data_IF_686366037383
#
_entry.id   IF_686366037383
#
_cell.length_a   1.000
_cell.length_b   1.000
_cell.length_c   1.000
_cell.angle_alpha   90.00
_cell.angle_beta   90.00
_cell.angle_gamma   90.00
#
_symmetry.space_group_name_H-M   'P 1'
#
loop_
_entity.id
_entity.type
_entity.pdbx_description
1 polymer ?
#
# COMPACT_ATOMS: atom_id res chain seq x y z
N UNK A 1 -23.46 -25.19 -5.88
CA UNK A 1 -23.48 -23.85 -6.00
C UNK A 1 -22.52 -23.47 -7.14
N UNK A 2 -22.05 -22.30 -7.92
CA UNK A 2 -21.14 -21.93 -8.55
C UNK A 2 -20.60 -20.45 -8.32
N UNK A 3 -19.05 -20.29 -9.06
CA UNK A 3 -18.94 -18.93 -8.61
C UNK A 3 -19.31 -17.89 -9.19
N UNK A 4 -20.51 -17.54 -9.84
CA UNK A 4 -21.46 -16.89 -10.36
C UNK A 4 -22.47 -15.87 -8.90
N UNK A 5 -22.34 -17.54 -7.92
CA UNK A 5 -23.03 -17.12 -6.90
C UNK A 5 -22.16 -15.65 -6.34
N UNK A 6 -20.94 -16.48 -6.13
CA UNK A 6 -20.15 -15.17 -5.48
C UNK A 6 -20.08 -13.79 -6.22
N UNK A 7 -19.54 -13.86 -7.65
CA UNK A 7 -19.83 -12.71 -8.09
C UNK A 7 -20.98 -11.92 -7.99
N UNK A 8 -22.47 -12.47 -8.00
CA UNK A 8 -23.41 -11.71 -7.80
C UNK A 8 -23.04 -11.17 -6.03
N UNK A 9 -22.88 -11.99 -5.02
CA UNK A 9 -22.67 -11.33 -3.91
C UNK A 9 -21.74 -10.10 -3.35
N UNK A 10 -20.66 -10.32 -4.31
CA UNK A 10 -19.53 -8.99 -4.81
C UNK A 10 -20.56 -8.21 -5.34
N UNK A 11 -21.21 -8.30 -6.61
CA UNK A 11 -21.81 -7.00 -7.28
C UNK A 11 -23.12 -6.29 -6.16
N UNK A 12 -23.71 -7.22 -5.38
CA UNK A 12 -24.56 -6.12 -4.17
C UNK A 12 -23.69 -5.53 -3.24
N UNK A 13 -22.58 -6.33 -2.77
CA UNK A 13 -21.38 -5.18 -1.90
C UNK A 13 -21.21 -3.85 -2.43
N UNK A 14 -20.89 -4.02 -3.83
CA UNK A 14 -20.03 -3.29 -4.62
C UNK A 14 -21.09 -1.84 -5.02
N UNK A 15 -22.84 -2.58 -5.62
CA UNK A 15 -23.59 -1.29 -5.91
C UNK A 15 -24.67 -1.20 -4.86
N UNK A 16 -24.89 -1.60 -3.93
CA UNK A 16 -25.52 -1.75 -2.54
C UNK A 16 -27.37 -1.71 -3.05
N UNK A 17 -27.44 -2.48 -4.00
CA UNK A 17 -28.78 -3.00 -4.03
C UNK A 17 -28.32 -4.22 -4.98
N UNK A 18 -29.86 -5.11 -4.62
CA UNK A 18 -30.10 -6.45 -5.55
C UNK A 18 -30.28 -6.44 -6.83
N UNK A 19 -31.05 -5.09 -6.93
CA UNK A 19 -31.59 -4.64 -8.36
C UNK A 19 -30.48 -4.24 -9.18
N UNK A 20 -29.51 -3.26 -8.63
CA UNK A 20 -28.59 -2.61 -9.42
C UNK A 20 -27.13 -3.76 -9.42
N UNK A 21 -26.72 -4.66 -8.53
CA UNK A 21 -26.15 -6.04 -9.02
C UNK A 21 -27.00 -6.68 -9.79
N UNK A 22 -28.18 -6.89 -10.15
CA UNK A 22 -28.71 -7.72 -11.23
C UNK A 22 -27.97 -6.99 -12.44
N UNK A 23 -28.24 -5.78 -12.91
CA UNK A 23 -27.42 -4.91 -13.87
C UNK A 23 -26.60 -5.47 -14.19
N UNK A 24 -25.49 -4.51 -12.89
CA UNK A 24 -23.85 -5.18 -13.03
C UNK A 24 -23.68 -6.82 -13.50
N UNK A 25 -24.90 -7.54 -13.32
CA UNK A 25 -23.70 -9.18 -13.38
C UNK A 25 -25.00 -9.49 -14.62
N UNK A 26 -25.72 -8.74 -15.71
CA UNK A 26 -26.59 -9.57 -16.52
C UNK A 26 -27.57 -10.28 -16.34
N UNK A 27 -28.05 -10.94 -14.89
CA UNK A 27 -29.62 -11.46 -14.39
C UNK A 27 -30.69 -10.33 -13.49
N UNK A 28 -31.88 -11.00 -13.41
CA UNK A 28 -33.11 -10.25 -12.74
C UNK A 28 -32.70 -10.06 -11.46
N UNK A 29 -33.37 -9.64 -11.16
CA UNK A 29 -33.55 -9.50 -9.93
C UNK A 29 -33.78 -10.82 -8.57
N UNK A 30 -34.84 -11.48 -9.55
CA UNK A 30 -35.38 -12.39 -9.02
C UNK A 30 -33.68 -13.41 -8.82
N UNK A 31 -33.22 -13.93 -9.50
CA UNK A 31 -32.42 -14.67 -10.16
C UNK A 31 -31.20 -14.31 -8.89
N UNK A 32 -30.59 -12.61 -9.01
CA UNK A 32 -29.96 -12.32 -7.60
C UNK A 32 -30.61 -12.78 -6.39
N UNK A 33 -31.62 -12.77 -5.97
CA UNK A 33 -32.24 -13.04 -4.70
C UNK A 33 -32.03 -14.77 -4.60
N UNK A 34 -32.16 -15.24 -5.52
CA UNK A 34 -32.56 -16.55 -5.77
C UNK A 34 -31.09 -17.49 -5.34
N UNK A 35 -29.76 -16.59 -6.10
CA UNK A 35 -28.70 -17.10 -5.85
C UNK A 35 -27.78 -16.83 -4.52
N UNK A 36 -28.22 -15.88 -4.11
CA UNK A 36 -27.57 -15.19 -2.13
C UNK A 36 -28.76 -16.27 -1.46
N UNK A 37 -29.89 -16.67 -1.45
CA UNK A 37 -30.68 -17.38 -1.03
C UNK A 37 -30.12 -19.00 -0.71
N UNK A 38 -29.48 -19.59 -2.20
CA UNK A 38 -28.84 -20.45 -2.47
C UNK A 38 -27.51 -20.51 -1.63
N UNK A 39 -26.58 -19.15 -1.59
CA UNK A 39 -25.44 -19.27 -0.40
C UNK A 39 -25.63 -19.39 0.79
N UNK A 40 -26.47 -18.51 1.04
CA UNK A 40 -27.14 -18.70 2.18
C UNK A 40 -27.43 -20.10 3.03
N UNK A 41 -28.42 -21.32 2.61
CA UNK A 41 -28.80 -21.81 2.69
C UNK A 41 -27.63 -23.01 2.74
N UNK A 42 -26.66 -23.21 1.42
CA UNK A 42 -25.48 -24.24 1.27
C UNK A 42 -24.52 -23.57 2.36
N UNK A 43 -24.73 -22.90 2.75
CA UNK A 43 -23.82 -22.59 4.30
C UNK A 43 -24.01 -22.48 5.12
N UNK A 44 -25.79 -22.51 5.34
CA UNK A 44 -26.66 -22.31 6.50
C UNK A 44 -26.28 -21.17 7.33
N UNK A 45 -25.94 -19.78 6.83
CA UNK A 45 -25.43 -18.75 7.44
C UNK A 45 -26.87 -17.58 6.95
N UNK A 46 -26.69 -16.54 7.70
CA UNK A 46 -27.30 -15.61 7.51
C UNK A 46 -26.33 -14.38 6.11
N UNK A 47 -26.08 -14.02 5.61
CA UNK A 47 -25.24 -13.46 4.45
C UNK A 47 -26.14 -10.72 4.89
N UNK A 48 -27.52 -11.39 4.65
CA UNK A 48 -28.03 -10.09 4.40
C UNK A 48 -29.07 -9.75 5.63
N UNK A 49 -29.26 -8.58 6.56
CA UNK A 49 -30.53 -8.11 7.28
C UNK A 49 -31.17 -7.75 6.19
N UNK A 50 -32.50 -7.97 6.47
CA UNK A 50 -33.37 -7.86 5.11
C UNK A 50 -34.33 -6.51 6.03
N UNK A 51 -34.62 -6.47 6.96
CA UNK A 51 -35.35 -5.77 8.08
C UNK A 51 -34.66 -4.03 7.40
N UNK A 52 -33.78 -3.62 7.26
CA UNK A 52 -34.14 -2.40 6.59
C UNK A 52 -34.38 -2.29 5.08
N UNK A 53 -34.87 -1.20 4.42
CA UNK A 53 -35.92 -0.82 3.38
C UNK A 53 -34.65 -1.43 2.09
N UNK A 54 -33.68 -1.31 2.00
CA UNK A 54 -32.36 -1.96 1.49
C UNK A 54 -31.93 -2.94 1.96
N UNK A 55 -31.86 -4.54 1.51
CA UNK A 55 -30.32 -5.43 1.84
C UNK A 55 -28.92 -4.81 2.85
N UNK A 56 -28.70 -5.07 3.43
CA UNK A 56 -27.27 -4.81 4.03
C UNK A 56 -26.70 -5.99 4.68
N UNK A 57 -25.54 -6.16 4.54
CA UNK A 57 -24.33 -6.97 4.81
C UNK A 57 -24.32 -7.29 5.74
N UNK A 58 -24.88 -8.49 7.12
CA UNK A 58 -24.16 -8.69 7.96
C UNK A 58 -22.99 -8.66 8.16
N UNK A 59 -22.52 -8.46 9.83
CA UNK A 59 -20.95 -8.54 10.08
C UNK A 59 -20.06 -9.58 9.18
N UNK A 60 -21.23 -11.08 9.21
CA UNK A 60 -20.95 -12.36 8.49
C UNK A 60 -20.96 -12.66 7.03
N UNK A 61 -21.80 -11.63 6.75
CA UNK A 61 -21.88 -11.58 5.17
C UNK A 61 -20.93 -10.44 4.83
N UNK A 62 -20.01 -9.40 5.04
CA UNK A 62 -19.13 -8.84 4.95
C UNK A 62 -17.93 -9.58 4.90
N UNK A 63 -17.56 -10.49 6.08
CA UNK A 63 -16.02 -11.35 5.79
C UNK A 63 -16.29 -12.33 4.87
N UNK A 64 -17.51 -12.64 4.63
CA UNK A 64 -17.66 -13.73 3.90
C UNK A 64 -17.47 -13.47 2.45
N UNK A 65 -18.20 -11.71 2.11
CA UNK A 65 -17.97 -11.44 0.78
C UNK A 65 -16.35 -11.08 0.36
N UNK A 66 -15.19 -10.69 1.60
CA UNK A 66 -14.07 -10.86 1.10
C UNK A 66 -13.44 -12.20 1.10
N UNK A 67 -13.77 -13.40 1.48
CA UNK A 67 -12.77 -14.74 1.22
C UNK A 67 -13.75 -14.67 -0.50
N UNK A 68 -15.15 -14.38 -0.52
CA UNK A 68 -15.53 -14.99 -2.01
C UNK A 68 -14.93 -14.08 -3.17
N UNK A 69 -14.39 -12.43 -2.78
CA UNK A 69 -13.56 -11.96 -3.44
C UNK A 69 -12.07 -12.96 -3.75
N UNK A 70 -11.48 -13.12 -2.81
CA UNK A 70 -10.43 -14.07 -3.09
C UNK A 70 -10.47 -15.90 -4.02
N UNK A 71 -11.57 -16.29 -3.51
CA UNK A 71 -11.93 -17.27 -4.69
C UNK A 71 -12.01 -16.95 -5.83
N UNK A 72 -13.31 -15.86 -6.10
CA UNK A 72 -13.41 -15.38 -7.31
C UNK A 72 -11.83 -14.67 -8.36
N UNK A 73 -11.16 -13.95 -7.49
CA UNK A 73 -9.77 -13.89 -8.14
C UNK A 73 -8.80 -14.84 -8.73
N UNK A 74 -9.07 -15.89 -7.55
CA UNK A 74 -8.25 -17.38 -7.47
C UNK A 74 -8.69 -18.00 -9.10
N UNK A 75 -10.11 -17.78 -9.17
CA UNK A 75 -10.64 -18.75 -10.35
C UNK A 75 -10.28 -17.89 -11.65
N UNK A 76 -10.30 -16.48 -11.95
CA UNK A 76 -10.09 -15.75 -12.99
C UNK A 76 -8.78 -15.57 -12.97
N UNK A 77 -7.67 -15.41 -12.34
CA UNK A 77 -6.30 -15.75 -12.44
C UNK A 77 -5.80 -17.47 -12.90
N UNK A 78 -6.94 -18.25 -13.29
CA UNK A 78 -6.35 -20.00 -13.34
C UNK A 78 -5.87 -19.99 -14.81
N UNK A 79 -6.26 -19.64 -15.31
CA UNK A 79 -5.12 -19.45 -16.84
C UNK A 79 -4.33 -19.12 -17.02
N UNK A 80 -4.22 -17.50 -15.92
CA UNK A 80 -3.25 -16.51 -16.36
C UNK A 80 -1.73 -17.32 -15.74
N UNK A 81 -2.21 -18.56 -14.63
CA UNK A 81 -1.10 -18.88 -13.96
C UNK A 81 -0.78 -19.88 -14.34
N UNK A 82 -1.13 -20.65 -15.44
CA UNK A 82 -0.30 -21.58 -16.38
C UNK A 82 0.31 -21.62 -17.28
N UNK A 83 -0.26 -20.08 -18.07
CA UNK A 83 0.71 -19.88 -19.43
C UNK A 83 1.62 -19.18 -18.98
N UNK A 84 2.91 -19.10 -19.66
CA UNK A 84 4.27 -18.76 -19.07
C UNK A 84 3.87 -17.09 -20.25
N UNK A 85 3.70 -17.30 -21.26
CA UNK A 85 3.23 -15.81 -21.54
C UNK A 85 1.95 -15.00 -21.03
N UNK A 86 1.01 -15.67 -21.09
CA UNK A 86 0.17 -14.62 -20.10
C UNK A 86 -0.07 -13.94 -18.57
N UNK A 87 1.52 -14.58 -17.94
CA UNK A 87 1.67 -14.37 -17.00
C UNK A 87 1.55 -12.07 -16.83
N UNK A 88 1.96 -12.32 -18.22
CA UNK A 88 2.85 -10.57 -18.07
C UNK A 88 1.13 -9.80 -18.55
N UNK A 89 0.08 -10.06 -18.67
CA UNK A 89 -0.95 -9.71 -19.37
C UNK A 89 -2.50 -9.59 -17.95
N UNK A 90 -2.96 -8.79 -17.91
CA UNK A 90 -3.73 -9.33 -16.98
C UNK A 90 -3.78 -8.20 -16.15
N UNK A 91 -4.15 -8.21 -14.69
CA UNK A 91 -4.00 -7.50 -13.61
C UNK A 91 -3.11 -7.66 -12.32
N UNK A 92 -2.31 -6.98 -11.85
CA UNK A 92 -1.92 -7.21 -10.58
C UNK A 92 -2.08 -5.98 -9.35
N UNK A 93 -2.21 -6.02 -8.38
CA UNK A 93 -2.76 -5.60 -7.19
C UNK A 93 -1.73 -5.11 -6.62
N UNK A 94 -0.84 -4.04 -6.40
CA UNK A 94 0.22 -3.76 -5.84
C UNK A 94 0.09 -2.47 -5.07
N UNK A 95 -0.19 -2.94 -3.33
CA UNK A 95 0.79 -1.64 -2.27
C UNK A 95 1.36 -1.17 -2.08
N UNK A 96 1.24 0.24 -1.84
CA UNK A 96 2.85 0.95 -1.32
C UNK A 96 2.36 2.19 -0.24
N UNK A 97 3.70 1.78 0.59
CA UNK A 97 3.89 3.06 1.42
C UNK A 97 3.79 4.23 1.16
N UNK A 98 2.59 5.21 1.29
CA UNK A 98 2.27 6.87 1.23
C UNK A 98 3.85 7.43 0.78
N UNK A 99 4.93 7.12 1.23
CA UNK A 99 6.48 7.92 0.81
C UNK A 99 7.08 7.42 -0.05
N UNK A 100 6.21 6.02 -1.25
CA UNK A 100 6.94 5.65 -1.95
C UNK A 100 6.06 5.67 -3.41
N UNK A 101 4.92 6.80 -3.10
CA UNK A 101 3.84 6.72 -4.05
C UNK A 101 4.24 8.36 -4.98
N UNK A 102 5.03 9.01 -4.88
CA UNK A 102 5.77 10.28 -5.60
C UNK A 102 6.83 10.08 -5.94
N UNK A 103 7.78 9.01 -6.10
CA UNK A 103 8.99 9.15 -6.21
C UNK A 103 9.17 7.59 -7.65
N UNK A 104 9.38 6.76 -6.24
CA UNK A 104 9.84 4.94 -6.46
C UNK A 104 8.54 4.18 -7.51
N UNK A 105 7.11 4.31 -6.96
CA UNK A 105 6.30 3.79 -7.47
C UNK A 105 6.21 4.10 -8.97
N UNK A 106 5.93 5.67 -9.15
CA UNK A 106 5.63 6.06 -10.36
C UNK A 106 6.56 5.65 -11.19
N UNK A 107 7.90 5.78 -11.03
CA UNK A 107 9.29 5.44 -12.13
C UNK A 107 8.99 4.00 -12.28
N UNK A 108 9.06 2.84 -10.93
CA UNK A 108 8.57 1.72 -11.61
C UNK A 108 7.86 1.25 -12.25
N UNK A 109 6.77 1.88 -12.30
CA UNK A 109 5.53 1.19 -12.99
C UNK A 109 5.37 2.00 -14.18
N UNK A 110 6.29 2.88 -14.66
CA UNK A 110 6.66 2.93 -15.76
C UNK A 110 7.62 2.51 -16.96
N UNK A 111 8.65 1.75 -15.96
CA UNK A 111 9.08 0.92 -16.72
C UNK A 111 8.93 -0.44 -16.64
N UNK A 112 7.70 -0.56 -15.72
CA UNK A 112 6.97 -2.25 -16.16
C UNK A 112 6.14 -2.07 -17.05
N UNK A 113 5.20 -0.96 -17.83
CA UNK A 113 4.48 -0.53 -18.72
C UNK A 113 5.28 -0.44 -19.93
N UNK A 114 6.34 0.16 -20.19
CA UNK A 114 7.23 -0.24 -21.72
C UNK A 114 7.92 -1.13 -21.45
N UNK A 115 8.31 -2.52 -20.81
CA UNK A 115 8.40 -4.11 -20.99
C UNK A 115 7.01 -4.62 -20.98
N UNK A 116 5.99 -4.08 -20.55
CA UNK A 116 4.71 -5.12 -20.31
C UNK A 116 3.53 -4.40 -20.49
N UNK A 117 2.99 -4.05 -21.70
CA UNK A 117 1.84 -3.00 -21.88
C UNK A 117 0.56 -3.58 -21.78
N UNK A 118 0.24 -4.66 -21.73
CA UNK A 118 -0.90 -5.88 -21.68
C UNK A 118 -1.00 -5.35 -20.11
N UNK A 119 -0.20 -5.71 -19.09
CA UNK A 119 0.01 -6.04 -17.63
C UNK A 119 -0.81 -4.54 -17.25
N UNK A 120 -2.61 -4.36 -16.35
CA UNK A 120 -2.57 -3.51 -15.66
C UNK A 120 -2.28 -3.45 -14.17
N UNK A 121 -1.81 -2.48 -13.76
CA UNK A 121 -1.21 -2.16 -12.57
C UNK A 121 -2.90 -1.12 -11.63
N UNK A 122 -2.97 -2.06 -10.25
CA UNK A 122 -3.77 -1.53 -9.71
C UNK A 122 -2.96 -0.84 -8.43
N UNK A 123 -3.09 -0.09 -7.79
CA UNK A 123 -2.21 0.71 -7.19
C UNK A 123 -3.08 1.10 -5.75
N UNK A 124 -2.77 0.21 -4.66
CA UNK A 124 -3.76 0.61 -3.48
C UNK A 124 -2.17 1.15 -2.15
N UNK A 125 -2.96 2.61 -1.86
CA UNK A 125 -1.94 3.11 -0.69
C UNK A 125 -2.44 2.42 0.42
N UNK A 126 -1.42 2.19 1.66
CA UNK A 126 -1.52 2.09 2.95
C UNK A 126 0.06 1.75 3.94
N UNK A 127 -0.58 1.43 5.16
CA UNK A 127 0.41 1.50 5.99
C UNK A 127 0.92 -0.41 5.92
N UNK A 128 2.58 -0.50 5.83
CA UNK A 128 2.95 -1.72 6.13
C UNK A 128 2.36 -3.13 6.40
N UNK A 129 1.77 -2.55 7.62
CA UNK A 129 1.14 -3.85 8.04
C UNK A 129 -0.49 -3.55 8.08
N UNK A 130 -1.04 -2.80 7.70
CA UNK A 130 -2.33 -2.90 6.63
C UNK A 130 -1.92 -3.57 5.54
N UNK A 131 -1.08 -2.99 4.45
CA UNK A 131 -1.08 -4.19 3.61
C UNK A 131 -0.18 -5.23 3.35
N UNK A 132 0.36 -5.84 4.39
CA UNK A 132 0.79 -7.48 4.77
C UNK A 132 -0.82 -8.07 5.31
N UNK A 133 -1.44 -7.50 5.97
CA UNK A 133 -3.05 -7.78 5.94
C UNK A 133 -4.06 -8.12 4.89
N UNK A 134 -3.56 -7.37 3.62
CA UNK A 134 -4.65 -7.03 2.62
C UNK A 134 -3.21 -8.28 1.56
N UNK A 135 -2.64 -8.52 2.04
CA UNK A 135 -1.46 -9.66 0.92
C UNK A 135 -2.38 -10.87 1.52
N UNK A 136 -2.46 -10.92 2.77
CA UNK A 136 -2.97 -12.32 3.52
C UNK A 136 -4.35 -12.71 2.92
N UNK A 137 -4.89 -11.64 3.12
CA UNK A 137 -6.44 -11.70 2.48
C UNK A 137 -6.37 -12.23 0.98
N UNK A 138 -5.25 -12.21 0.20
CA UNK A 138 -5.06 -12.18 -1.33
C UNK A 138 -5.91 -10.98 -1.88
N UNK A 139 -6.18 -9.66 -1.53
CA UNK A 139 -6.74 -8.47 -1.76
C UNK A 139 -5.83 -7.72 -2.79
N UNK A 140 -4.50 -7.53 -3.05
CA UNK A 140 -3.33 -7.31 -3.17
C UNK A 140 -2.13 -8.54 -3.68
N UNK A 141 -1.94 -8.39 -4.90
CA UNK A 141 -0.50 -9.37 -5.25
C UNK A 141 0.47 -9.13 -4.08
N UNK A 142 1.17 -8.19 -4.05
CA UNK A 142 2.51 -7.58 -3.34
C UNK A 142 2.28 -6.51 -2.91
N UNK A 143 3.35 -6.03 -2.11
CA UNK A 143 3.04 -4.63 -1.78
C UNK A 143 4.63 -4.15 -1.82
N UNK A 144 5.21 -2.75 -1.48
CA UNK A 144 6.22 -2.06 -1.01
C UNK A 144 6.43 -1.51 -0.36
N UNK A 145 6.99 -2.15 1.08
CA UNK A 145 6.66 -1.65 2.28
C UNK A 145 8.09 -1.68 3.10
N UNK A 146 8.11 -0.89 4.22
CA UNK A 146 9.55 -0.87 5.22
C UNK A 146 8.96 -2.16 5.75
N UNK A 147 10.50 -2.58 5.90
CA UNK A 147 10.43 -4.06 6.31
C UNK A 147 10.15 -4.44 7.89
N UNK A 148 8.91 -4.90 8.42
CA UNK A 148 8.88 -4.92 9.93
C UNK A 148 9.84 -6.15 10.62
N UNK A 149 9.76 -5.79 12.20
CA UNK A 149 10.96 -6.30 12.66
C UNK A 149 10.80 -7.86 12.66
N UNK A 150 9.54 -8.21 12.49
CA UNK A 150 9.13 -9.69 12.11
C UNK A 150 8.31 -9.79 11.12
N UNK A 151 8.81 -10.27 10.08
CA UNK A 151 7.93 -10.96 8.78
C UNK A 151 6.94 -12.41 8.90
N UNK A 152 5.80 -12.43 8.99
CA UNK A 152 4.83 -12.87 8.86
C UNK A 152 5.26 -14.52 8.51
N UNK A 153 4.62 -15.19 8.76
CA UNK A 153 5.56 -16.95 7.96
C UNK A 153 4.13 -17.18 6.70
N UNK A 154 4.59 -17.62 5.62
CA UNK A 154 4.60 -17.93 4.34
C UNK A 154 4.51 -16.45 3.47
N UNK A 155 5.12 -15.65 3.97
CA UNK A 155 5.73 -14.16 3.55
C UNK A 155 6.84 -14.53 2.72
N UNK A 156 7.29 -13.78 1.70
CA UNK A 156 8.60 -12.83 0.83
C UNK A 156 8.90 -12.00 0.89
N UNK A 157 10.01 -10.84 1.40
CA UNK A 157 10.35 -9.73 1.10
C UNK A 157 12.02 -9.99 0.59
N UNK A 158 12.07 -9.36 -0.76
CA UNK A 158 12.77 -9.21 -1.44
C UNK A 158 13.20 -7.63 -1.43
N UNK A 159 14.41 -7.34 -0.68
CA UNK A 159 15.19 -5.38 -0.84
C UNK A 159 15.02 -4.89 -1.90
N UNK A 160 14.88 -3.66 -1.80
CA UNK A 160 14.52 -2.65 -2.94
C UNK A 160 15.55 -1.41 -2.95
N UNK A 161 15.86 -1.23 -1.35
CA UNK A 161 16.35 0.30 -1.23
C UNK A 161 16.68 0.29 0.60
N UNK A 162 17.64 0.74 1.28
CA UNK A 162 17.69 1.17 2.33
C UNK A 162 18.18 2.73 2.07
N UNK A 163 17.22 3.34 3.14
CA UNK A 163 17.07 4.71 3.40
C UNK A 163 17.62 5.00 4.81
N UNK A 164 18.49 6.27 4.59
CA UNK A 164 18.62 6.78 6.10
C UNK A 164 17.21 7.50 6.75
N UNK A 165 17.05 7.72 7.76
CA UNK A 165 16.67 8.78 8.43
C UNK A 165 17.09 10.09 8.27
N UNK A 166 16.40 11.43 8.01
CA UNK A 166 17.07 12.64 8.04
C UNK A 166 16.24 13.71 8.68
N UNK A 167 17.02 14.84 9.00
CA UNK A 167 15.65 16.21 9.75
C UNK A 167 15.36 17.28 8.41
N UNK A 168 14.51 17.05 7.97
CA UNK A 168 13.56 17.98 7.60
C UNK A 168 13.68 19.56 8.53
N UNK A 169 14.31 20.74 7.74
CA UNK A 169 13.63 22.41 8.21
C UNK A 169 13.73 23.07 7.41
N UNK A 170 13.31 24.02 7.67
CA UNK A 170 12.90 25.23 6.93
C UNK A 170 13.91 25.99 6.15
N UNK A 171 13.92 26.28 4.73
CA UNK A 171 15.05 26.48 3.85
C UNK A 171 15.83 27.75 4.63
N UNK A 172 15.14 28.78 5.36
CA UNK A 172 15.60 30.14 6.30
C UNK A 172 16.51 29.54 7.19
N UNK A 173 16.89 28.18 7.85
CA UNK A 173 17.60 27.88 9.05
C UNK A 173 18.84 27.94 8.89
N UNK A 174 19.40 28.50 10.03
CA UNK A 174 20.93 29.27 9.83
C UNK A 174 21.72 27.64 10.06
N UNK A 175 21.39 26.76 11.15
CA UNK A 175 22.05 25.67 11.63
C UNK A 175 21.81 24.62 10.89
N UNK A 176 22.46 23.51 10.72
CA UNK A 176 22.80 22.22 10.10
C UNK A 176 22.63 21.50 11.38
N UNK A 177 23.07 21.97 12.90
CA UNK A 177 22.66 21.02 13.93
C UNK A 177 21.52 20.42 14.10
N UNK A 178 21.22 18.88 13.84
CA UNK A 178 19.90 18.20 14.34
C UNK A 178 19.62 18.20 15.69
N UNK A 179 20.43 17.82 16.20
CA UNK A 179 20.47 17.93 17.67
C UNK A 179 19.78 19.46 18.25
N UNK A 180 20.67 20.39 18.14
CA UNK A 180 19.59 21.92 18.54
C UNK A 180 18.35 22.39 18.15
N UNK A 181 17.97 21.47 16.56
CA UNK A 181 16.94 21.90 16.26
C UNK A 181 15.35 20.97 16.56
N UNK A 182 16.22 19.79 17.09
CA UNK A 182 15.00 18.90 17.37
C UNK A 182 14.78 19.55 18.77
N UNK A 183 15.56 19.91 19.25
CA UNK A 183 15.45 20.59 20.87
C UNK A 183 14.89 21.85 21.11
N UNK A 184 15.14 22.79 19.72
CA UNK A 184 14.46 24.18 20.16
C UNK A 184 13.06 24.77 18.74
N UNK A 185 12.98 23.98 17.97
CA UNK A 185 12.17 24.15 17.57
C UNK A 185 10.88 22.57 17.12
N UNK A 186 9.00 23.46 16.73
CA UNK A 186 8.41 22.71 16.97
C UNK A 186 8.77 21.23 16.10
N UNK A 187 8.39 20.08 16.82
CA UNK A 187 8.81 19.23 16.19
C UNK A 187 6.68 17.94 15.19
N UNK A 188 7.16 18.14 13.97
CA UNK A 188 5.89 17.66 13.27
C UNK A 188 6.69 15.95 12.89
N UNK A 189 5.46 15.16 13.78
CA UNK A 189 5.90 13.87 14.24
C UNK A 189 5.01 13.41 12.62
N UNK A 190 6.22 11.72 12.21
CA UNK A 190 5.18 11.35 11.36
C UNK A 190 4.50 10.65 12.04
N UNK A 191 3.96 9.72 11.40
CA UNK A 191 2.71 8.79 12.14
C UNK A 191 3.25 7.61 13.04
N UNK A 192 2.61 7.72 13.98
CA UNK A 192 2.98 6.55 15.05
C UNK A 192 2.92 5.03 15.06
N UNK A 193 2.02 4.94 13.83
CA UNK A 193 1.33 3.77 13.48
C UNK A 193 2.37 3.28 12.30
N UNK A 194 2.87 4.40 11.56
CA UNK A 194 3.84 3.54 10.66
C UNK A 194 5.55 3.33 10.96
N UNK A 195 5.86 1.95 10.82
CA UNK A 195 6.98 1.43 11.30
C UNK A 195 8.06 2.79 11.18
N UNK A 196 8.07 3.76 10.36
CA UNK A 196 9.03 5.15 10.07
C UNK A 196 8.80 5.85 11.80
N UNK A 197 7.62 5.90 11.83
CA UNK A 197 7.18 6.81 13.20
C UNK A 197 7.78 5.93 14.43
N UNK A 198 7.60 4.84 14.46
CA UNK A 198 8.67 3.73 15.97
C UNK A 198 9.56 4.05 15.81
N UNK A 199 10.39 3.89 14.29
CA UNK A 199 12.16 4.09 14.56
C UNK A 199 12.34 5.37 15.18
N UNK A 200 11.43 6.49 14.37
CA UNK A 200 12.04 7.61 15.06
C UNK A 200 11.79 7.91 16.51
N UNK A 201 10.72 7.12 16.90
CA UNK A 201 10.22 7.45 18.15
C UNK A 201 12.17 6.69 18.91
N UNK A 202 11.45 5.64 19.18
CA UNK A 202 12.96 4.55 18.94
C UNK A 202 14.59 5.44 19.40
N UNK A 203 14.37 5.98 18.48
CA UNK A 203 16.00 6.47 18.10
C UNK A 203 16.03 8.01 18.67
N UNK A 204 14.76 9.14 19.09
CA UNK A 204 14.51 9.91 19.54
C UNK A 204 14.81 9.20 21.78
N UNK A 205 13.96 8.56 22.26
CA UNK A 205 14.17 7.83 23.24
C UNK A 205 16.14 7.54 23.28
N UNK A 206 16.56 6.65 22.30
CA UNK A 206 17.93 6.52 22.51
C UNK A 206 18.86 7.51 23.31
N UNK A 207 18.39 8.45 22.13
CA UNK A 207 19.02 9.69 22.24
C UNK A 207 19.01 10.84 23.11
N UNK A 208 17.54 10.14 24.23
CA UNK A 208 17.05 11.11 24.98
C UNK A 208 16.52 12.98 24.66
N UNK A 209 16.38 12.75 23.71
CA UNK A 209 15.51 14.20 23.15
C UNK A 209 14.31 13.49 23.23
N UNK A 210 13.62 15.35 24.32
CA UNK A 210 12.51 15.30 24.16
C UNK A 210 12.21 16.49 23.18
N UNK A 211 11.22 15.91 22.31
CA UNK A 211 10.51 17.31 21.65
C UNK A 211 9.43 18.02 21.90
N UNK A 212 9.38 19.13 21.20
CA UNK A 212 7.82 19.60 21.38
C UNK A 212 7.18 19.63 19.84
N UNK A 213 6.07 18.46 20.47
CA UNK A 213 5.28 18.20 19.35
C UNK A 213 4.83 18.99 18.80
N UNK A 214 4.68 19.41 17.82
CA UNK A 214 2.90 20.34 17.49
C UNK A 214 1.96 19.73 16.49
N UNK A 215 2.09 18.80 15.85
CA UNK A 215 1.22 18.10 14.62
C UNK A 215 1.70 16.52 14.60
N UNK A 216 0.92 16.00 13.95
CA UNK A 216 1.13 14.27 13.48
C UNK A 216 0.74 13.91 11.76
N UNK A 217 1.15 13.68 10.90
CA UNK A 217 0.87 13.13 9.81
C UNK A 217 1.65 12.23 9.37
N UNK A 218 0.89 11.51 7.74
CA UNK A 218 1.58 10.34 7.52
C UNK A 218 2.22 9.93 6.03
N UNK A 219 2.45 11.54 5.51
CA UNK A 219 2.18 11.96 4.05
C UNK A 219 3.42 12.54 4.04
N UNK A 220 4.59 12.17 3.16
CA UNK A 220 5.74 12.84 3.08
C UNK A 220 5.47 14.13 2.82
N UNK A 221 5.00 14.36 1.52
CA UNK A 221 4.76 15.66 0.90
C UNK A 221 4.03 16.79 1.91
N UNK A 222 3.10 16.27 2.96
CA UNK A 222 2.46 17.06 3.62
C UNK A 222 3.29 17.55 4.72
N UNK A 223 4.08 16.87 5.25
CA UNK A 223 5.07 17.11 6.41
C UNK A 223 5.96 18.53 5.91
N UNK A 224 6.75 17.98 4.06
CA UNK A 224 7.35 18.98 3.62
C UNK A 224 6.86 20.24 3.54
N UNK A 225 5.23 20.37 2.74
CA UNK A 225 5.09 21.37 3.55
C UNK A 225 4.56 21.90 4.16
N UNK A 226 5.04 21.61 5.71
CA UNK A 226 4.73 22.20 6.97
C UNK A 226 5.95 22.89 7.19
N UNK A 227 6.67 21.72 6.69
CA UNK A 227 7.87 22.27 7.43
C UNK A 227 8.73 23.91 6.13
N UNK A 228 8.42 23.68 4.97
CA UNK A 228 8.08 24.87 4.22
C UNK A 228 7.63 25.70 4.75
N UNK A 229 6.48 25.58 5.35
CA UNK A 229 5.53 26.81 5.69
C UNK A 229 6.47 27.22 7.28
N UNK A 230 7.19 27.03 7.64
CA UNK A 230 8.06 27.15 9.04
C UNK A 230 7.13 26.95 10.21
N UNK A 231 6.55 25.46 10.26
CA UNK A 231 5.80 25.17 11.09
C UNK A 231 6.39 24.31 12.17
N UNK A 232 7.90 24.38 12.03
CA UNK A 232 8.57 22.85 12.48
C UNK A 232 9.49 22.60 12.01
N UNK A 233 10.35 21.39 12.51
CA UNK A 233 11.19 20.35 11.60
C UNK A 233 10.74 18.85 11.58
N UNK A 234 10.99 17.59 10.96
CA UNK A 234 10.26 16.57 11.24
C UNK A 234 11.86 15.31 10.69
N UNK A 235 11.41 14.13 10.97
CA UNK A 235 12.36 12.98 10.98
C UNK A 235 11.87 12.33 9.95
N UNK A 236 12.30 11.94 8.60
CA UNK A 236 11.62 11.68 7.82
C UNK A 236 12.56 10.61 6.52
N UNK A 237 12.36 9.33 6.45
CA UNK A 237 13.03 8.75 5.39
C UNK A 237 13.74 9.55 3.91
N UNK A 238 15.02 9.45 4.02
CA UNK A 238 15.78 9.89 2.70
C UNK A 238 14.90 9.27 1.29
N UNK A 239 14.62 9.66 0.36
CA UNK A 239 13.72 8.51 -0.47
C UNK A 239 15.37 8.55 -1.61
N UNK A 240 14.99 7.16 -1.77
CA UNK A 240 15.82 6.76 -3.12
C UNK A 240 15.77 6.74 -4.04
N UNK A 241 14.46 7.52 -4.98
CA UNK A 241 13.97 8.16 -5.75
C UNK A 241 13.70 9.77 -5.42
N UNK A 242 14.09 10.22 -6.32
CA UNK A 242 13.62 12.08 -5.92
C UNK A 242 12.20 11.88 -6.83
N UNK A 243 12.00 13.19 -6.09
CA UNK A 243 10.17 13.50 -6.10
C UNK A 243 10.71 14.48 -7.63
N UNK A 244 9.82 14.62 -8.23
CA UNK A 244 9.87 15.29 -9.42
C UNK A 244 10.02 16.67 -9.75
N UNK A 245 9.02 17.41 -8.09
CA UNK A 245 9.01 18.56 -8.15
C UNK A 245 9.21 18.82 -5.98
N UNK A 246 10.69 18.32 -5.61
CA UNK A 246 11.12 18.55 -4.78
C UNK A 246 10.88 19.52 -4.10
N UNK A 247 9.91 19.92 -2.83
CA UNK A 247 9.75 21.28 -2.42
C UNK A 247 11.48 21.58 -1.78
N UNK A 248 12.05 22.98 -1.63
CA UNK A 248 12.98 23.42 -1.22
C UNK A 248 13.27 24.10 0.17
N UNK A 249 13.25 22.72 1.12
CA UNK A 249 14.02 22.01 2.59
C UNK A 249 15.27 22.16 2.57
N UNK A 250 15.40 22.24 4.08
CA UNK A 250 17.31 21.49 4.06
C UNK A 250 16.33 20.15 4.09
N UNK A 251 17.81 19.52 3.86
CA UNK A 251 17.59 18.34 4.41
C UNK A 251 19.02 17.62 4.99
N UNK A 252 19.10 17.14 6.32
CA UNK A 252 20.20 17.18 7.47
C UNK A 252 20.59 15.94 7.71
N UNK A 253 21.51 15.43 7.80
CA UNK A 253 21.60 14.07 8.51
C UNK A 253 21.52 14.06 9.71
N UNK A 254 20.89 12.98 10.25
CA UNK A 254 21.02 12.79 11.90
C UNK A 254 22.29 12.14 12.36
N UNK A 255 23.84 11.79 11.57
CA UNK A 255 25.05 11.58 11.90
C UNK A 255 25.41 10.28 11.92
N UNK A 256 26.12 9.39 12.25
CA UNK A 256 26.53 8.22 12.25
C UNK A 256 25.60 7.35 12.78
N UNK A 257 24.96 7.61 13.56
CA UNK A 257 23.97 6.54 14.25
C UNK A 257 22.90 7.11 14.00
N UNK A 258 22.31 7.42 13.28
CA UNK A 258 20.96 7.45 12.30
C UNK A 258 20.30 6.05 11.77
N UNK A 259 18.95 6.00 12.51
CA UNK A 259 18.49 4.84 11.96
C UNK A 259 18.00 4.81 10.21
N UNK A 260 17.92 4.06 9.74
CA UNK A 260 17.43 3.64 8.53
C UNK A 260 16.84 2.64 8.31
N UNK A 261 15.72 2.32 7.04
CA UNK A 261 14.65 2.00 6.76
C UNK A 261 15.17 1.16 5.97
N UNK A 262 14.77 -0.25 5.76
CA UNK A 262 14.74 -1.35 4.85
C UNK A 262 13.57 -1.20 3.69
N UNK A 263 13.32 -0.73 2.47
CA UNK A 263 12.65 -0.81 1.64
C UNK A 263 12.23 -2.02 0.68
N UNK A 264 11.24 -2.81 0.51
CA UNK A 264 11.01 -3.81 -0.34
C UNK A 264 10.03 -4.35 -0.60
N UNK A 265 10.11 -5.09 -1.53
CA UNK A 265 9.00 -5.94 -1.80
C UNK A 265 8.57 -7.28 -1.34
N UNK A 266 7.09 -6.89 -0.75
CA UNK A 266 6.42 -8.36 -0.05
C UNK A 266 5.43 -8.81 -0.44
N UNK A 267 5.15 -10.44 -0.35
CA UNK A 267 4.11 -10.99 -1.07
C UNK A 267 4.22 -12.61 -0.63
N UNK A 268 3.19 -12.78 -0.70
CA UNK A 268 3.11 -14.44 -0.46
C UNK A 268 3.86 -15.50 -1.38
N UNK A 269 4.77 -16.19 -0.55
CA UNK A 269 5.27 -17.44 -1.07
C UNK A 269 4.82 -18.19 -1.70
N UNK A 270 3.87 -18.52 -1.77
CA UNK A 270 2.37 -19.34 -2.16
C UNK A 270 2.03 -19.13 -3.29
N UNK A 271 2.31 -17.65 -4.01
CA UNK A 271 1.54 -16.88 -5.23
C UNK A 271 1.67 -17.68 -6.11
N UNK A 272 0.84 -17.65 -6.72
CA UNK A 272 0.96 -18.29 -8.55
C UNK A 272 1.47 -17.35 -8.92
N UNK A 273 1.33 -15.69 -8.66
CA UNK A 273 1.93 -14.75 -9.87
C UNK A 273 3.68 -14.77 -9.42
N UNK A 274 4.08 -15.45 -8.44
CA UNK A 274 5.87 -15.06 -8.18
C UNK A 274 6.75 -14.70 -9.63
N UNK A 275 6.33 -15.06 -10.69
CA UNK A 275 7.25 -14.74 -11.93
C UNK A 275 6.90 -13.47 -12.46
N UNK A 276 5.89 -12.56 -11.83
CA UNK A 276 5.49 -11.36 -12.60
C UNK A 276 6.00 -10.28 -11.74
N UNK A 277 5.78 -10.60 -10.12
CA UNK A 277 6.39 -10.05 -8.93
C UNK A 277 7.46 -10.53 -9.23
N UNK A 278 8.41 -10.81 -9.23
CA UNK A 278 9.72 -10.95 -9.60
C UNK A 278 10.26 -9.46 -10.42
N UNK A 279 9.66 -10.19 -11.39
CA UNK A 279 9.65 -8.80 -12.76
C UNK A 279 9.28 -7.40 -12.22
N UNK A 280 8.38 -7.29 -11.78
CA UNK A 280 7.86 -6.08 -10.86
C UNK A 280 9.01 -5.83 -10.43
N UNK A 281 9.67 -6.35 -8.61
CA UNK A 281 10.71 -5.89 -7.92
C UNK A 281 11.81 -5.76 -8.50
N UNK A 282 12.14 -6.48 -10.10
CA UNK A 282 13.18 -5.63 -10.95
C UNK A 282 12.89 -4.48 -11.63
N UNK A 283 11.89 -3.86 -11.99
CA UNK A 283 11.49 -2.29 -12.32
C UNK A 283 12.08 -1.64 -11.24
N UNK A 284 11.48 -1.91 -9.79
CA UNK A 284 12.06 -0.95 -8.61
C UNK A 284 13.42 -1.03 -8.28
N UNK A 285 14.00 -1.97 -8.40
CA UNK A 285 15.36 -2.19 -8.17
C UNK A 285 16.26 -1.22 -9.45
N UNK A 286 15.51 -1.25 -10.57
CA UNK A 286 15.66 -0.54 -11.81
C UNK A 286 15.90 0.93 -11.53
N UNK A 287 14.66 1.32 -11.09
CA UNK A 287 13.74 2.60 -10.70
C UNK A 287 14.75 3.21 -10.13
N UNK A 288 15.61 2.29 -8.97
CA UNK A 288 16.35 3.03 -7.70
C UNK A 288 17.66 3.29 -8.27
N UNK A 289 18.03 2.05 -8.81
CA UNK A 289 19.25 2.21 -10.11
C UNK A 289 19.63 4.04 -10.86
N UNK A 290 18.23 4.56 -11.71
CA UNK A 290 18.13 5.51 -11.91
C UNK A 290 17.86 6.64 -11.01
N UNK A 291 17.86 6.63 -10.24
CA UNK A 291 17.39 7.25 -8.81
C UNK A 291 16.71 8.62 -8.83
N UNK A 292 16.39 9.06 -10.39
CA UNK A 292 15.42 10.27 -10.85
C UNK A 292 14.87 9.82 -12.30
N UNK A 293 13.38 10.37 -12.36
CA UNK A 293 12.86 10.06 -13.88
C UNK A 293 13.73 11.27 -14.65
N UNK A 294 14.12 10.44 -16.12
CA UNK A 294 14.84 11.30 -16.74
C UNK A 294 13.56 11.48 -17.78
N UNK A 295 12.93 12.90 -18.06
CA UNK A 295 12.17 13.44 -18.87
C UNK A 295 12.72 12.96 -20.40
N UNK A 296 12.24 11.89 -21.26
CA UNK A 296 12.94 12.06 -22.60
C UNK A 296 11.60 12.63 -23.43
N UNK A 297 11.98 14.36 -23.56
CA UNK A 297 10.95 14.75 -24.59
C UNK A 297 10.92 14.02 -26.03
#
# INVERSE_FOLDING_TARGET
MSIRHFRTLLAIRDHGSFSAAGEAVLITHAAVSQQIKALESHWNVVLFDRRPRSPQLTPLGRAFADRAETIVRAYDNMLVEISDEAGFAGEIGLGAVPTTLTGLVPLAVSHLKRKHDKLHVVIQPGLSTALLQQIDRWQIDAAVITRPASLPRGFTFHEIATEPLELLAPPQTETDDPMFLLRHYPFIRFDRNAIVGQMVETWLQAQKIAVQESMELEDLEAISSMVMANLGVSIVPQRCVSNMNPLPVKHITLGVNAPSRQLGLAWRSDSGKSKVIKAVHQTFCDAVADGRFSVTI
#
